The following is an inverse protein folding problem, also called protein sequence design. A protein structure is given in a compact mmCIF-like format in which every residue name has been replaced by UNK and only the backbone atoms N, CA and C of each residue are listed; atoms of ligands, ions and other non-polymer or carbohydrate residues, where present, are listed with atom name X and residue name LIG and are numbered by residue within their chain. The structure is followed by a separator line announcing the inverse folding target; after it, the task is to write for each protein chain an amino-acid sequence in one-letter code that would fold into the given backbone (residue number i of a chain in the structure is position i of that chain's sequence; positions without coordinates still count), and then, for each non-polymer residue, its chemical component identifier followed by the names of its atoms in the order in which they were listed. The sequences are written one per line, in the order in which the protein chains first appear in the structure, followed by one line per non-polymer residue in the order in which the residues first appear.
data_IF_971079338854
#
_entry.id   IF_971079338854
#
_cell.length_a   1.000
_cell.length_b   1.000
_cell.length_c   1.000
_cell.angle_alpha   90.00
_cell.angle_beta   90.00
_cell.angle_gamma   90.00
#
_symmetry.space_group_name_H-M   'P 1'
#
loop_
_entity.id
_entity.type
_entity.pdbx_description
1 polymer ?
#
# COMPACT_ATOMS: atom_id res chain seq x y z
N UNK A 1 -13.50 -27.85 -1.90
CA UNK A 1 -12.68 -28.38 -0.71
C UNK A 1 -11.46 -27.48 -0.72
N UNK A 2 -10.49 -27.01 -1.75
CA UNK A 2 -8.96 -26.17 -1.28
C UNK A 2 -9.93 -24.97 -1.58
N UNK A 3 -10.53 -24.04 -2.16
CA UNK A 3 -10.69 -22.43 -2.46
C UNK A 3 -11.39 -22.28 -1.26
N UNK A 4 -11.84 -22.98 -0.64
CA UNK A 4 -12.65 -22.87 0.98
C UNK A 4 -11.34 -22.76 2.13
N UNK A 5 -10.70 -23.64 2.05
CA UNK A 5 -9.87 -23.40 3.09
C UNK A 5 -8.44 -22.81 3.14
N UNK A 6 -8.24 -22.15 1.83
CA UNK A 6 -7.42 -21.25 1.54
C UNK A 6 -7.73 -19.61 1.95
N UNK A 7 -9.40 -19.99 1.22
CA UNK A 7 -10.19 -18.31 2.16
C UNK A 7 -9.83 -18.19 3.52
N UNK A 8 -10.58 -19.22 4.33
CA UNK A 8 -10.17 -19.68 5.42
C UNK A 8 -8.41 -19.01 6.09
N UNK A 9 -7.76 -19.64 5.59
CA UNK A 9 -6.43 -19.11 5.85
C UNK A 9 -6.04 -18.00 5.74
N UNK A 10 -6.21 -17.30 4.49
CA UNK A 10 -6.54 -15.77 4.09
C UNK A 10 -6.98 -14.77 4.74
N UNK A 11 -8.49 -15.20 5.45
CA UNK A 11 -9.16 -14.37 6.07
C UNK A 11 -9.26 -13.85 7.09
N UNK A 12 -8.76 -15.12 7.92
CA UNK A 12 -8.90 -15.59 9.51
C UNK A 12 -7.18 -15.97 10.29
N UNK A 13 -6.22 -15.82 9.57
CA UNK A 13 -4.77 -16.51 9.74
C UNK A 13 -4.32 -14.87 10.43
N UNK A 14 -3.51 -14.74 11.65
CA UNK A 14 -2.42 -13.80 11.54
C UNK A 14 -1.07 -14.08 11.79
N UNK A 15 -0.16 -13.33 10.92
CA UNK A 15 1.66 -13.49 10.74
C UNK A 15 1.97 -12.86 11.51
N UNK A 16 3.33 -13.57 12.38
CA UNK A 16 4.15 -12.90 13.30
C UNK A 16 5.32 -13.15 12.88
N UNK A 17 6.14 -12.40 12.81
CA UNK A 17 7.90 -12.42 12.25
C UNK A 17 8.52 -12.62 13.42
N UNK A 18 9.08 -13.68 13.61
CA UNK A 18 9.91 -14.28 14.38
C UNK A 18 11.23 -13.82 14.68
N UNK A 19 11.87 -13.45 15.90
CA UNK A 19 13.36 -12.90 15.47
C UNK A 19 14.67 -13.54 14.90
N UNK A 20 14.04 -15.07 14.51
CA UNK A 20 15.22 -15.97 13.82
C UNK A 20 14.53 -15.54 11.93
N UNK A 21 13.90 -14.47 11.80
CA UNK A 21 13.58 -13.71 10.04
C UNK A 21 12.10 -15.22 10.04
N UNK A 22 11.96 -16.62 10.70
CA UNK A 22 10.60 -17.10 10.73
C UNK A 22 9.44 -16.25 10.19
N UNK A 23 8.32 -16.64 9.61
CA UNK A 23 7.02 -16.00 9.95
C UNK A 23 6.30 -17.12 10.50
N UNK A 24 5.34 -16.76 11.98
CA UNK A 24 4.46 -17.74 12.14
C UNK A 24 2.84 -17.21 11.73
N UNK A 25 2.50 -18.32 10.66
CA UNK A 25 0.99 -18.12 10.87
C UNK A 25 0.27 -18.94 11.67
N UNK A 26 -1.01 -18.31 12.49
CA UNK A 26 -1.30 -18.58 13.37
C UNK A 26 -2.96 -18.62 13.04
N UNK A 27 -3.66 -19.89 13.04
CA UNK A 27 -5.54 -19.48 13.47
C UNK A 27 -5.85 -19.19 14.75
N UNK A 28 -5.76 -18.81 15.37
CA UNK A 28 -6.65 -18.76 16.90
C UNK A 28 -8.09 -18.91 16.41
N UNK A 29 -8.90 -19.84 17.23
CA UNK A 29 -10.16 -20.08 17.41
C UNK A 29 -10.48 -18.84 18.57
N UNK A 30 -11.46 -18.02 18.09
CA UNK A 30 -12.19 -17.09 18.85
C UNK A 30 -11.40 -15.54 18.98
N UNK A 31 -9.86 -15.59 18.01
CA UNK A 31 -9.31 -14.67 17.95
C UNK A 31 -9.93 -14.10 16.38
N UNK A 32 -10.28 -15.26 15.75
CA UNK A 32 -10.41 -15.04 14.36
C UNK A 32 -12.08 -14.47 14.49
N UNK A 33 -12.76 -14.14 15.07
CA UNK A 33 -13.80 -13.52 15.66
C UNK A 33 -14.10 -11.89 15.78
N UNK A 34 -12.63 -11.39 16.05
CA UNK A 34 -13.00 -10.05 16.03
C UNK A 34 -12.67 -9.23 14.53
N UNK A 35 -13.63 -7.99 14.60
CA UNK A 35 -13.58 -7.43 13.31
C UNK A 35 -12.75 -6.06 13.14
N UNK A 36 -12.11 -5.80 11.98
CA UNK A 36 -11.66 -4.44 11.76
C UNK A 36 -12.21 -3.43 11.94
N UNK A 37 -11.59 -2.58 12.78
CA UNK A 37 -12.14 -1.36 12.42
C UNK A 37 -10.77 -0.65 11.68
N UNK A 38 -11.35 0.64 11.07
CA UNK A 38 -10.22 1.92 11.45
C UNK A 38 -10.05 3.03 12.18
N UNK A 39 -11.38 2.97 13.32
CA UNK A 39 -10.68 3.61 14.34
C UNK A 39 -9.59 3.27 15.22
N UNK A 40 -9.09 2.06 15.35
CA UNK A 40 -8.12 1.34 16.03
C UNK A 40 -6.81 1.68 15.66
N UNK A 41 -6.18 2.47 16.10
CA UNK A 41 -4.84 2.93 15.82
C UNK A 41 -3.63 1.76 15.42
N UNK A 42 -2.78 2.35 14.38
CA UNK A 42 -1.68 1.53 13.91
C UNK A 42 -1.11 1.01 14.96
N UNK A 43 -0.50 0.23 15.08
CA UNK A 43 1.16 -0.15 15.95
C UNK A 43 0.93 -0.72 17.12
N UNK A 44 -0.21 -0.44 17.85
CA UNK A 44 -0.92 -1.21 18.79
C UNK A 44 -0.33 -2.91 19.06
N UNK A 45 -0.03 -3.23 19.68
CA UNK A 45 -0.05 -5.25 19.51
C UNK A 45 -1.47 -5.39 20.39
N UNK A 46 -2.12 -4.86 19.64
CA UNK A 46 -3.58 -5.70 20.07
C UNK A 46 -3.34 -7.40 19.37
N UNK A 47 -2.69 -7.82 18.87
CA UNK A 47 -2.74 -9.19 19.25
C UNK A 47 -1.27 -9.50 19.41
N UNK A 48 -1.03 -10.33 20.07
CA UNK A 48 0.67 -10.82 20.52
C UNK A 48 0.52 -11.93 20.47
N UNK A 49 1.86 -12.63 20.53
CA UNK A 49 2.37 -13.83 20.64
C UNK A 49 2.88 -13.79 22.42
N UNK A 50 2.24 -14.44 23.73
CA UNK A 50 3.25 -13.72 25.00
C UNK A 50 3.72 -15.35 25.38
N UNK A 51 4.51 -15.83 26.62
CA UNK A 51 4.71 -16.97 26.82
C UNK A 51 4.35 -16.62 28.49
N UNK A 52 3.08 -17.77 28.96
CA UNK A 52 2.84 -17.48 29.74
C UNK A 52 4.18 -17.90 30.84
N UNK A 53 3.89 -17.87 32.61
CA UNK A 53 4.72 -18.32 33.60
C UNK A 53 4.87 -19.67 33.68
N UNK A 54 4.21 -20.93 32.89
CA UNK A 54 4.80 -22.45 32.91
C UNK A 54 5.09 -22.34 31.47
N UNK A 55 5.47 -21.43 30.43
CA UNK A 55 6.25 -21.87 29.55
C UNK A 55 5.52 -21.87 28.35
N UNK A 56 4.08 -21.92 28.44
CA UNK A 56 3.17 -21.79 27.47
C UNK A 56 3.34 -21.23 26.40
N UNK A 57 3.23 -20.59 24.75
CA UNK A 57 2.48 -19.78 23.89
C UNK A 57 1.34 -19.56 23.86
N UNK A 58 0.98 -18.82 24.25
CA UNK A 58 -0.22 -17.79 24.50
C UNK A 58 -0.38 -16.48 23.25
N UNK A 59 -1.57 -16.99 22.36
CA UNK A 59 -2.52 -16.22 21.71
C UNK A 59 -2.75 -15.43 22.49
N UNK A 60 -2.56 -13.78 22.35
CA UNK A 60 -3.19 -12.68 23.30
C UNK A 60 -3.51 -11.89 23.02
N UNK A 61 -4.88 -11.52 22.97
CA UNK A 61 -5.71 -9.94 22.64
C UNK A 61 -6.02 -9.14 23.62
N UNK A 62 -5.39 -7.83 23.04
CA UNK A 62 -5.52 -6.96 23.97
C UNK A 62 -6.31 -5.64 23.31
N UNK A 63 -7.49 -5.52 24.48
CA UNK A 63 -8.24 -4.37 23.74
C UNK A 63 -7.74 -2.89 24.15
N UNK A 64 -7.60 -2.39 22.76
CA UNK A 64 -7.04 -1.12 22.61
C UNK A 64 -7.10 -0.01 23.47
N UNK A 65 -8.88 0.05 23.82
CA UNK A 65 -9.31 0.70 24.58
C UNK A 65 -10.89 0.09 25.83
N UNK A 66 -11.16 0.96 26.58
CA UNK A 66 -12.47 -0.01 26.82
C UNK A 66 -13.39 -0.08 26.06
N UNK A 67 -14.00 -0.52 26.62
CA UNK A 67 -15.52 -1.44 25.54
C UNK A 67 -16.77 -1.52 26.77
N UNK A 68 -17.59 -1.24 26.22
CA UNK A 68 -18.70 -1.02 27.10
C UNK A 68 -19.65 -2.57 27.36
N UNK A 69 -20.33 -2.88 28.36
CA UNK A 69 -20.64 -4.09 27.82
C UNK A 69 -21.84 -3.98 26.95
N UNK A 70 -21.99 -5.10 25.79
CA UNK A 70 -22.76 -5.69 24.68
C UNK A 70 -22.02 -4.55 23.50
N UNK A 71 -21.07 -3.52 23.33
CA UNK A 71 -20.68 -2.93 22.57
C UNK A 71 -19.39 -3.82 22.28
N UNK A 72 -19.18 -4.11 20.42
CA UNK A 72 -18.58 -4.66 19.81
C UNK A 72 -17.04 -4.31 20.30
N UNK A 73 -16.27 -5.23 20.70
CA UNK A 73 -14.92 -5.28 20.47
C UNK A 73 -14.22 -5.19 18.85
N UNK A 74 -12.97 -4.89 18.49
CA UNK A 74 -12.51 -4.25 17.21
C UNK A 74 -11.05 -4.41 17.58
N UNK A 75 -10.52 -4.85 16.00
CA UNK A 75 -8.82 -4.85 16.44
C UNK A 75 -8.10 -4.72 15.23
N UNK A 76 -7.29 -3.91 14.68
CA UNK A 76 -6.80 -3.35 13.54
C UNK A 76 -6.40 -4.41 12.93
N UNK A 77 -6.73 -4.73 11.20
CA UNK A 77 -6.27 -5.64 10.38
C UNK A 77 -4.94 -4.76 9.42
N UNK A 78 -4.12 -3.88 10.55
CA UNK A 78 -3.19 -2.93 10.04
C UNK A 78 -3.71 -1.59 9.32
N UNK A 79 -3.00 -0.85 8.47
CA UNK A 79 -3.32 -0.05 7.29
C UNK A 79 -3.98 -0.67 6.07
N UNK A 80 -4.77 -1.56 5.96
CA UNK A 80 -5.11 -2.25 5.00
C UNK A 80 -5.99 -1.52 3.91
N UNK A 81 -5.46 -1.31 2.81
CA UNK A 81 -6.53 -0.52 2.01
C UNK A 81 -7.83 -1.26 1.26
N UNK A 82 -8.95 -0.78 0.83
CA UNK A 82 -9.92 -1.32 0.18
C UNK A 82 -9.66 -2.62 -0.45
N UNK A 83 -8.94 -2.32 -1.23
CA UNK A 83 -8.56 -3.18 -2.53
C UNK A 83 -7.78 -4.53 -1.76
N UNK A 84 -7.09 -4.26 -0.73
CA UNK A 84 -6.22 -5.66 0.31
C UNK A 84 -7.32 -6.20 0.86
N UNK A 85 -8.18 -5.48 1.77
CA UNK A 85 -9.54 -5.87 2.38
C UNK A 85 -10.50 -6.53 1.68
N UNK A 86 -10.67 -5.81 0.47
CA UNK A 86 -11.73 -6.96 -0.32
C UNK A 86 -11.32 -8.36 -0.98
N UNK A 87 -9.82 -8.33 -1.51
CA UNK A 87 -9.32 -9.52 -1.78
C UNK A 87 -8.88 -10.75 -0.56
N UNK A 88 -8.63 -10.63 0.45
CA UNK A 88 -8.14 -11.09 1.72
C UNK A 88 -9.08 -11.16 2.72
N UNK A 89 -10.25 -10.30 3.34
CA UNK A 89 -10.92 -10.31 4.31
C UNK A 89 -12.54 -10.44 3.48
N UNK A 90 -12.84 -9.87 2.26
CA UNK A 90 -14.39 -9.99 1.77
C UNK A 90 -14.96 -8.67 1.70
N UNK A 91 -14.68 -7.93 2.51
CA UNK A 91 -15.25 -6.52 2.60
C UNK A 91 -14.65 -5.06 2.51
N UNK A 92 -15.15 -4.19 2.73
CA UNK A 92 -14.35 -2.65 2.52
C UNK A 92 -14.97 -1.94 3.82
N UNK A 93 -14.32 -0.69 4.16
CA UNK A 93 -14.66 0.16 4.80
C UNK A 93 -14.89 1.28 3.72
N UNK A 94 -15.94 2.22 4.33
CA UNK A 94 -16.72 3.44 3.90
C UNK A 94 -15.67 4.26 4.24
N UNK A 95 -14.93 5.34 3.58
CA UNK A 95 -14.22 6.60 3.59
C UNK A 95 -12.99 6.29 4.46
N UNK A 96 -12.08 4.53 4.01
CA UNK A 96 -10.96 4.09 4.27
C UNK A 96 -9.95 5.30 4.19
N UNK A 97 -9.26 5.83 5.20
CA UNK A 97 -8.02 5.90 4.83
C UNK A 97 -6.81 6.03 4.62
N UNK A 98 -6.53 4.20 4.61
CA UNK A 98 -5.41 3.55 4.14
C UNK A 98 -5.66 3.28 3.04
N UNK A 99 -6.83 4.04 1.76
CA UNK A 99 -7.00 3.63 0.47
C UNK A 99 -5.88 4.04 0.03
N UNK A 100 -5.33 3.04 -1.00
CA UNK A 100 -3.52 3.12 -1.53
C UNK A 100 -4.00 2.56 -2.91
N UNK A 101 -3.17 2.86 -4.19
CA UNK A 101 -3.20 2.09 -5.28
C UNK A 101 -1.50 1.67 -5.25
N UNK A 102 -1.30 0.89 -5.88
CA UNK A 102 0.13 -0.19 -5.87
C UNK A 102 0.95 0.09 -7.30
N UNK A 103 1.95 0.87 -7.55
CA UNK A 103 2.90 0.89 -8.51
C UNK A 103 4.02 0.33 -8.94
N UNK A 104 3.99 -0.22 -9.92
CA UNK A 104 5.45 -1.10 -10.36
C UNK A 104 5.52 -0.63 -11.71
N UNK A 105 6.82 0.37 -11.59
CA UNK A 105 7.21 0.75 -12.66
C UNK A 105 8.90 -0.03 -13.18
N UNK A 106 8.42 -0.34 -14.46
CA UNK A 106 10.00 -1.35 -15.29
C UNK A 106 11.16 0.01 -15.45
N UNK A 107 12.15 0.10 -15.03
CA UNK A 107 13.12 1.29 -14.89
C UNK A 107 14.85 0.57 -15.75
N UNK A 108 14.90 1.13 -16.82
CA UNK A 108 15.74 0.22 -17.52
C UNK A 108 17.27 0.43 -16.98
N UNK A 109 18.49 -0.25 -16.99
CA UNK A 109 19.89 -0.51 -15.84
C UNK A 109 20.76 -0.83 -16.95
N UNK A 110 21.46 -0.26 -17.04
CA UNK A 110 22.86 -1.28 -17.16
C UNK A 110 23.49 -2.02 -15.95
N UNK A 111 24.49 -2.81 -16.01
CA UNK A 111 25.22 -3.57 -14.87
C UNK A 111 26.15 -2.75 -14.39
N UNK A 112 26.46 -1.70 -14.83
CA UNK A 112 27.27 -0.07 -14.30
C UNK A 112 26.48 0.42 -13.07
N UNK A 113 25.16 0.60 -13.65
CA UNK A 113 24.52 1.44 -12.98
C UNK A 113 23.25 0.73 -12.09
N UNK A 114 23.44 -0.37 -12.25
CA UNK A 114 22.32 -1.44 -11.28
C UNK A 114 22.56 -1.36 -9.84
N UNK A 115 23.49 -1.48 -9.69
CA UNK A 115 24.27 -1.51 -7.95
C UNK A 115 23.74 0.35 -7.08
N UNK A 116 23.33 1.75 -7.96
CA UNK A 116 22.95 2.30 -7.55
C UNK A 116 21.71 2.64 -7.70
N UNK A 117 20.77 1.39 -7.91
CA UNK A 117 19.22 2.04 -8.11
C UNK A 117 19.29 0.70 -6.01
N UNK A 118 19.94 -0.31 -6.36
CA UNK A 118 19.77 -1.00 -5.05
C UNK A 118 20.34 -0.24 -4.03
N UNK A 119 21.43 0.82 -4.01
CA UNK A 119 21.60 1.76 -2.89
C UNK A 119 20.99 2.91 -2.49
N UNK A 120 19.90 3.54 -3.35
CA UNK A 120 19.07 4.11 -3.44
C UNK A 120 17.95 3.81 -2.48
N UNK A 121 17.55 2.32 -2.80
CA UNK A 121 16.69 1.52 -2.28
C UNK A 121 16.84 1.40 -0.48
N UNK A 122 18.01 1.18 -0.55
CA UNK A 122 18.86 0.78 0.88
C UNK A 122 18.32 1.72 1.82
N UNK A 123 19.05 3.06 1.02
CA UNK A 123 19.05 4.43 1.84
C UNK A 123 17.90 5.34 1.94
N UNK A 124 16.83 5.04 1.11
CA UNK A 124 15.01 5.58 1.45
C UNK A 124 14.85 4.52 2.46
N UNK A 125 15.16 3.39 2.81
CA UNK A 125 14.37 2.65 3.49
C UNK A 125 14.82 2.79 5.26
N UNK A 126 15.86 3.03 4.96
CA UNK A 126 16.63 3.36 6.15
C UNK A 126 16.19 4.43 7.51
N UNK A 127 15.50 5.39 6.16
CA UNK A 127 14.79 6.26 6.83
C UNK A 127 13.37 6.24 7.38
N UNK A 128 13.08 4.78 6.47
CA UNK A 128 11.71 4.42 7.17
C UNK A 128 11.98 3.75 8.79
N UNK A 129 12.43 3.52 8.83
CA UNK A 129 12.68 2.45 10.48
C UNK A 129 12.97 3.80 11.29
N UNK A 130 12.34 4.97 11.42
CA UNK A 130 12.58 6.13 12.79
C UNK A 130 11.23 5.69 13.35
N UNK A 131 11.52 5.56 14.80
CA UNK A 131 9.98 4.99 15.61
C UNK A 131 9.36 6.54 15.69
N UNK A 132 7.98 6.05 14.91
CA UNK A 132 6.75 7.43 14.72
C UNK A 132 6.59 7.52 13.90
N UNK A 133 7.33 6.54 12.37
CA UNK A 133 7.27 7.35 10.93
C UNK A 133 6.25 6.25 10.56
N UNK A 134 4.98 6.84 10.04
CA UNK A 134 3.68 5.63 9.32
C UNK A 134 4.53 4.92 7.92
N UNK A 135 4.93 3.85 8.27
CA UNK A 135 5.80 2.69 7.56
C UNK A 135 4.99 3.06 6.10
N UNK A 136 5.21 3.56 5.22
CA UNK A 136 5.77 4.02 3.79
C UNK A 136 6.25 2.77 3.59
N UNK A 137 5.04 1.73 3.36
CA UNK A 137 5.69 0.07 2.84
C UNK A 137 6.28 0.47 0.99
N UNK A 138 7.19 1.31 1.00
CA UNK A 138 8.28 1.07 -0.24
C UNK A 138 8.83 -0.09 -0.40
N UNK A 139 8.03 -1.76 -0.07
CA UNK A 139 9.23 -2.65 -0.75
C UNK A 139 9.30 -2.80 -1.97
N UNK A 140 10.98 -1.72 -2.36
CA UNK A 140 11.42 -1.93 -3.89
C UNK A 140 11.41 -3.43 -4.03
N UNK A 141 10.73 -4.57 -4.42
CA UNK A 141 11.24 -6.06 -4.51
C UNK A 141 11.57 -5.92 -5.98
N UNK A 142 13.14 -5.53 -5.88
CA UNK A 142 13.80 -6.02 -7.57
C UNK A 142 13.53 -7.49 -7.60
N UNK A 143 12.45 -7.77 -9.02
CA UNK A 143 12.69 -8.76 -9.68
C UNK A 143 13.99 -8.78 -10.48
N UNK A 144 14.76 -9.73 -10.31
CA UNK A 144 15.81 -9.76 -11.48
C UNK A 144 16.03 -10.91 -12.60
N UNK A 145 14.91 -10.36 -13.31
CA UNK A 145 14.59 -11.09 -14.58
C UNK A 145 15.47 -11.53 -15.38
N UNK A 146 16.28 -11.16 -15.25
CA UNK A 146 17.84 -11.45 -16.56
C UNK A 146 17.71 -10.34 -17.51
N UNK A 147 16.73 -9.26 -17.18
CA UNK A 147 16.97 -8.15 -18.17
C UNK A 147 17.64 -6.42 -17.77
N UNK A 148 17.91 -6.04 -18.54
CA UNK A 148 18.60 -5.09 -18.57
C UNK A 148 17.40 -3.95 -17.47
N UNK A 149 17.04 -3.87 -17.09
CA UNK A 149 15.89 -3.63 -16.23
C UNK A 149 15.65 -3.58 -14.68
N UNK A 150 15.42 -2.80 -13.99
CA UNK A 150 14.89 -2.65 -12.18
C UNK A 150 13.14 -2.82 -12.24
N UNK A 151 12.68 -3.60 -10.83
CA UNK A 151 11.48 -3.56 -10.91
C UNK A 151 10.98 -2.50 -9.46
N UNK A 152 10.61 -0.96 -9.65
CA UNK A 152 10.43 -0.41 -8.37
C UNK A 152 8.92 -0.54 -8.04
N UNK A 153 8.70 -1.05 -6.98
CA UNK A 153 7.45 -1.11 -6.70
C UNK A 153 7.04 -0.01 -5.67
N UNK A 154 5.98 0.53 -5.59
CA UNK A 154 5.91 1.83 -4.60
C UNK A 154 4.40 1.99 -4.34
N UNK A 155 3.71 1.90 -3.21
CA UNK A 155 2.43 2.15 -2.60
C UNK A 155 2.26 3.38 -2.54
N UNK A 156 1.12 4.26 -3.20
CA UNK A 156 0.52 5.54 -2.79
C UNK A 156 -0.78 5.64 -1.61
N UNK A 157 -0.52 6.19 -0.69
CA UNK A 157 -1.77 6.91 0.40
C UNK A 157 -2.17 8.35 -0.33
N UNK A 158 -3.14 8.26 0.62
CA UNK A 158 -3.93 9.58 0.74
C UNK A 158 -2.90 10.45 1.71
N UNK A 159 -2.69 9.75 3.07
CA UNK A 159 -1.38 10.43 3.99
C UNK A 159 0.26 10.28 3.38
N UNK A 160 0.73 10.73 3.30
CA UNK A 160 2.10 11.34 3.50
C UNK A 160 2.05 11.55 1.89
N UNK A 161 1.65 11.57 0.89
CA UNK A 161 1.57 11.60 -0.50
C UNK A 161 2.52 11.67 -0.85
N UNK A 162 3.11 13.83 -0.65
CA UNK A 162 4.52 14.30 -1.46
C UNK A 162 5.17 13.51 -0.69
N UNK A 163 5.93 12.77 0.09
CA UNK A 163 6.82 12.48 0.70
C UNK A 163 7.17 11.14 -0.08
N UNK A 164 6.11 10.19 -0.28
CA UNK A 164 5.77 9.10 -1.36
C UNK A 164 6.59 9.68 -2.96
N UNK A 165 5.69 10.65 -3.32
CA UNK A 165 6.17 10.46 -4.58
C UNK A 165 7.17 11.17 -5.07
N UNK A 166 7.81 11.48 -3.62
CA UNK A 166 9.57 12.18 -3.52
C UNK A 166 10.38 11.41 -3.92
N UNK A 167 10.10 9.73 -3.02
CA UNK A 167 10.67 8.86 -3.76
C UNK A 167 11.16 8.35 -4.81
N UNK A 168 9.88 8.16 -5.25
CA UNK A 168 9.38 7.72 -6.37
C UNK A 168 10.26 8.42 -7.50
N UNK A 169 10.30 9.81 -7.49
CA UNK A 169 10.70 10.54 -8.43
C UNK A 169 12.27 10.66 -8.32
N UNK A 170 12.97 10.32 -7.07
CA UNK A 170 14.27 10.43 -7.15
C UNK A 170 14.82 8.93 -8.15
N UNK A 171 14.42 7.82 -8.15
CA UNK A 171 14.63 6.60 -8.66
C UNK A 171 14.27 7.57 -10.27
N UNK A 172 13.35 7.98 -10.83
CA UNK A 172 13.29 8.65 -12.05
C UNK A 172 14.35 9.29 -12.87
N UNK A 173 14.76 10.05 -11.45
CA UNK A 173 15.96 11.12 -11.79
C UNK A 173 17.47 9.83 -11.76
N UNK A 174 17.27 9.17 -11.54
CA UNK A 174 18.51 8.10 -11.04
C UNK A 174 18.59 7.50 -12.71
N UNK A 175 17.49 7.09 -13.02
CA UNK A 175 17.34 6.66 -14.47
C UNK A 175 17.23 7.70 -15.45
N UNK A 176 16.87 9.03 -15.61
CA UNK A 176 17.58 10.13 -16.36
C UNK A 176 19.02 10.23 -16.01
N UNK A 177 19.79 10.01 -14.86
CA UNK A 177 21.44 10.53 -15.17
C UNK A 177 21.44 8.90 -15.72
N UNK A 178 21.33 7.52 -15.82
CA UNK A 178 21.96 6.53 -16.49
C UNK A 178 21.12 6.41 -17.60
N UNK A 179 21.03 7.11 -18.81
CA UNK A 179 20.36 7.45 -19.88
C UNK A 179 21.50 7.39 -20.86
N UNK A 180 22.66 7.79 -20.75
CA UNK A 180 24.06 7.72 -21.16
C UNK A 180 24.44 6.75 -21.49
N UNK A 181 23.92 5.40 -20.69
CA UNK A 181 24.71 3.77 -20.54
C UNK A 181 25.68 3.78 -19.44
N UNK A 182 26.52 5.09 -18.77
CA UNK A 182 27.03 5.07 -17.80
C UNK A 182 26.20 5.78 -16.78
N UNK A 183 27.44 4.69 -15.53
CA UNK A 183 26.83 5.10 -13.83
C UNK A 183 27.17 6.37 -13.89
N UNK A 184 26.04 7.51 -12.93
CA UNK A 184 26.67 8.84 -12.76
C UNK A 184 27.89 8.73 -11.40
N UNK A 185 28.60 9.53 -11.53
CA UNK A 185 29.04 10.07 -10.37
C UNK A 185 28.70 10.30 -8.97
N UNK A 186 29.43 10.16 -8.00
CA UNK A 186 29.25 10.71 -6.82
C UNK A 186 28.72 12.45 -6.34
N UNK A 187 29.36 13.14 -7.41
CA UNK A 187 29.21 14.71 -7.65
C UNK A 187 27.96 14.89 -8.54
N UNK A 188 27.62 13.69 -9.85
CA UNK A 188 26.51 14.25 -10.16
C UNK A 188 25.23 13.51 -9.24
N UNK A 189 25.32 12.54 -8.86
CA UNK A 189 24.35 11.93 -7.83
C UNK A 189 23.72 13.63 -6.50
N UNK A 190 24.80 13.76 -6.37
CA UNK A 190 24.52 14.72 -5.02
C UNK A 190 24.11 16.35 -5.64
N UNK A 191 24.88 16.30 -6.91
CA UNK A 191 24.03 17.78 -7.66
C UNK A 191 22.70 17.31 -8.19
N UNK A 192 22.40 16.15 -8.22
CA UNK A 192 20.81 15.85 -9.05
C UNK A 192 19.77 16.33 -8.34
N UNK A 193 19.89 16.84 -6.76
CA UNK A 193 18.67 17.22 -6.09
C UNK A 193 18.70 18.68 -6.44
N UNK A 194 19.70 19.22 -6.68
CA UNK A 194 19.39 20.62 -7.54
C UNK A 194 19.23 21.06 -8.81
N UNK A 195 19.20 19.68 -9.64
CA UNK A 195 18.85 20.18 -11.10
C UNK A 195 17.50 20.56 -11.66
N UNK A 196 16.77 21.66 -11.78
CA UNK A 196 15.70 22.01 -11.95
C UNK A 196 15.31 21.21 -13.14
N UNK A 197 16.01 21.48 -14.14
CA UNK A 197 15.85 20.75 -15.31
C UNK A 197 15.43 18.56 -15.44
N UNK A 198 16.27 18.88 -14.48
CA UNK A 198 16.11 16.81 -14.22
C UNK A 198 14.80 16.73 -13.58
N UNK A 199 15.02 17.06 -12.46
CA UNK A 199 13.02 17.69 -11.75
C UNK A 199 11.96 17.65 -12.18
N UNK A 200 11.99 18.64 -13.26
CA UNK A 200 10.95 18.95 -14.18
C UNK A 200 10.81 17.70 -15.31
N UNK A 201 11.89 17.33 -15.27
CA UNK A 201 11.49 15.83 -16.55
C UNK A 201 11.10 14.77 -15.67
N UNK A 202 11.57 14.25 -14.48
CA UNK A 202 10.96 13.09 -13.82
C UNK A 202 9.94 13.46 -13.58
N UNK A 203 9.64 14.80 -13.03
CA UNK A 203 7.98 15.29 -12.54
C UNK A 203 7.27 14.94 -13.45
N UNK A 204 7.03 15.42 -14.94
CA UNK A 204 6.69 15.24 -16.24
C UNK A 204 6.37 13.57 -16.42
N UNK A 205 7.20 13.28 -16.12
CA UNK A 205 7.47 11.43 -16.63
C UNK A 205 6.40 10.49 -15.65
N UNK A 206 6.72 10.90 -14.33
CA UNK A 206 6.00 10.28 -13.52
C UNK A 206 4.24 10.88 -13.50
N UNK A 207 4.30 11.85 -13.90
CA UNK A 207 2.67 12.68 -14.18
C UNK A 207 2.15 11.84 -15.39
N UNK A 208 2.68 11.87 -16.73
CA UNK A 208 2.78 11.16 -17.87
C UNK A 208 2.23 9.54 -17.28
N UNK A 209 3.24 8.56 -16.53
CA UNK A 209 2.10 7.41 -16.07
C UNK A 209 1.58 7.01 -15.43
N UNK A 210 1.12 8.04 -14.38
CA UNK A 210 0.16 8.12 -13.42
C UNK A 210 -1.20 8.24 -14.45
N UNK A 211 -1.29 9.18 -15.17
CA UNK A 211 -1.94 9.52 -15.81
C UNK A 211 -2.70 8.25 -17.03
N UNK A 212 -1.59 7.94 -17.86
CA UNK A 212 -1.92 6.22 -18.23
C UNK A 212 -2.43 5.63 -17.34
N UNK A 213 -2.11 4.80 -16.29
CA UNK A 213 -2.73 4.20 -15.66
C UNK A 213 -3.96 4.74 -14.77
N UNK A 214 -4.51 5.51 -14.65
CA UNK A 214 -6.04 6.18 -14.52
C UNK A 214 -6.89 6.26 -15.83
N UNK A 215 -6.42 6.42 -17.00
CA UNK A 215 -6.97 5.98 -18.55
C UNK A 215 -7.09 4.45 -18.64
N UNK A 216 -6.70 3.79 -18.00
CA UNK A 216 -6.84 2.34 -18.14
C UNK A 216 -8.25 2.02 -17.03
N UNK A 217 -8.95 2.41 -16.38
CA UNK A 217 -9.79 2.43 -15.67
C UNK A 217 -11.10 2.50 -17.19
N UNK A 218 -12.14 1.67 -16.83
CA UNK A 218 -13.41 1.71 -17.91
C UNK A 218 -14.32 2.52 -17.48
N UNK A 219 -14.31 3.31 -16.68
CA UNK A 219 -14.72 4.88 -15.90
C UNK A 219 -14.40 5.52 -15.50
N UNK A 220 -15.10 6.67 -15.31
CA UNK A 220 -14.27 8.17 -14.50
C UNK A 220 -14.23 8.12 -13.23
N UNK A 221 -13.67 8.95 -12.38
CA UNK A 221 -13.86 8.82 -10.91
C UNK A 221 -15.91 9.28 -10.86
N UNK A 222 -16.41 10.08 -11.64
CA UNK A 222 -17.41 11.02 -11.36
C UNK A 222 -18.63 9.38 -11.57
N UNK A 223 -18.54 8.89 -12.62
CA UNK A 223 -19.60 7.85 -13.01
C UNK A 223 -19.18 7.03 -11.93
N UNK A 224 -18.30 6.73 -11.19
CA UNK A 224 -17.83 5.54 -10.26
C UNK A 224 -18.88 6.13 -8.84
N UNK A 225 -18.37 7.54 -8.43
CA UNK A 225 -19.44 7.73 -7.29
C UNK A 225 -20.58 8.29 -7.80
N UNK A 226 -21.03 8.27 -8.57
CA UNK A 226 -22.71 8.32 -8.85
C UNK A 226 -23.11 7.13 -9.12
N UNK A 227 -22.67 6.02 -9.75
CA UNK A 227 -22.68 4.28 -9.37
C UNK A 227 -22.87 4.25 -7.92
N UNK A 228 -22.05 4.42 -6.75
CA UNK A 228 -21.54 4.25 -5.86
C UNK A 228 -22.54 4.74 -4.80
N UNK A 229 -22.96 5.86 -4.97
CA UNK A 229 -24.50 6.49 -4.28
C UNK A 229 -25.82 5.97 -4.77
N UNK A 230 -25.60 5.74 -5.88
CA UNK A 230 -27.29 4.99 -6.44
C UNK A 230 -27.51 3.19 -6.06
N UNK A 231 -25.65 2.72 -5.89
CA UNK A 231 -25.81 1.38 -5.00
C UNK A 231 -26.06 1.90 -3.41
N UNK A 232 -26.01 2.51 -3.11
CA UNK A 232 -26.02 2.62 -1.56
C UNK A 232 -27.62 3.07 -1.06
N UNK A 233 -28.31 4.23 -2.00
CA UNK A 233 -30.06 4.36 -1.99
C UNK A 233 -30.69 3.08 -1.88
N UNK A 234 -29.91 2.40 -2.94
CA UNK A 234 -31.54 1.10 -2.79
C UNK A 234 -31.76 0.42 -1.90
N UNK A 235 -33.23 0.01 -1.60
CA UNK A 235 -33.67 -0.54 -0.29
C UNK A 235 -34.21 -1.79 -0.37
N UNK A 236 -34.37 -1.83 -1.90
CA UNK A 236 -35.44 -3.59 -2.02
C UNK A 236 -34.49 -4.72 -1.74
N UNK A 237 -35.11 -6.00 -1.56
CA UNK A 237 -34.72 -7.05 -1.27
C UNK A 237 -34.23 -8.20 -2.22
N UNK A 238 -33.65 -9.59 -2.37
CA UNK A 238 -33.36 -10.34 -2.68
C UNK A 238 -32.38 -10.51 -4.12
N UNK A 239 -31.35 -9.56 -4.53
CA UNK A 239 -30.27 -9.29 -5.07
C UNK A 239 -29.00 -8.95 -4.36
N UNK A 240 -29.21 -8.94 -2.89
CA UNK A 240 -28.64 -8.06 -1.78
C UNK A 240 -27.25 -8.53 -1.73
N UNK A 241 -26.29 -9.71 -1.85
CA UNK A 241 -25.13 -10.14 -2.58
C UNK A 241 -24.31 -10.17 -3.31
N UNK A 242 -25.15 -9.63 -4.57
CA UNK A 242 -24.28 -9.20 -5.87
C UNK A 242 -24.53 -7.58 -5.89
N UNK A 243 -24.97 -7.19 -4.97
CA UNK A 243 -25.21 -5.71 -5.12
C UNK A 243 -24.26 -5.27 -4.03
N UNK A 244 -24.18 -5.77 -2.68
CA UNK A 244 -22.77 -5.56 -1.96
C UNK A 244 -21.82 -5.97 -2.55
N UNK A 245 -21.61 -6.69 -3.19
CA UNK A 245 -20.18 -7.11 -4.09
C UNK A 245 -19.78 -5.93 -5.31
N UNK A 246 -21.02 -5.21 -5.05
CA UNK A 246 -20.84 -4.57 -6.28
C UNK A 246 -20.51 -3.11 -5.78
N UNK A 247 -21.19 -2.52 -4.50
CA UNK A 247 -20.65 -1.67 -3.89
C UNK A 247 -19.20 -1.78 -3.51
N UNK A 248 -18.38 -2.98 -3.29
CA UNK A 248 -17.94 -3.02 -2.11
C UNK A 248 -16.62 -2.71 -3.53
N UNK A 249 -16.73 -2.92 -4.57
CA UNK A 249 -15.77 -2.98 -6.16
C UNK A 249 -15.92 -1.61 -6.46
N UNK A 250 -16.77 -0.78 -6.32
CA UNK A 250 -17.03 0.67 -6.58
C UNK A 250 -16.38 2.01 -5.54
N UNK A 251 -16.40 0.96 -4.02
CA UNK A 251 -15.46 1.74 -3.06
C UNK A 251 -14.28 1.45 -3.12
N UNK A 252 -13.51 0.23 -4.13
CA UNK A 252 -12.48 0.51 -4.37
C UNK A 252 -11.66 1.05 -5.39
N UNK A 253 -12.26 1.09 -6.51
CA UNK A 253 -12.37 1.62 -7.30
C UNK A 253 -12.74 3.29 -7.19
N UNK A 254 -13.40 3.92 -6.47
CA UNK A 254 -13.06 5.59 -6.56
C UNK A 254 -11.88 5.88 -5.50
N UNK A 255 -12.02 4.84 -4.37
CA UNK A 255 -10.71 5.02 -3.48
C UNK A 255 -9.04 5.22 -4.11
N UNK A 256 -9.28 4.06 -5.28
CA UNK A 256 -8.13 4.26 -6.55
C UNK A 256 -7.68 5.69 -6.95
N UNK A 257 -8.71 5.37 -7.46
CA UNK A 257 -9.09 6.84 -8.96
C UNK A 257 -8.81 8.31 -7.68
N UNK A 258 -9.52 8.28 -6.27
CA UNK A 258 -9.02 9.45 -5.75
C UNK A 258 -7.61 9.69 -5.41
N UNK A 259 -6.61 8.27 -4.97
CA UNK A 259 -5.27 8.56 -5.15
C UNK A 259 -4.49 9.11 -6.22
N UNK A 260 -5.02 8.38 -7.34
CA UNK A 260 -4.00 9.02 -8.64
C UNK A 260 -4.63 10.53 -8.64
N UNK A 261 -5.78 11.09 -8.59
CA UNK A 261 -6.00 12.34 -8.75
C UNK A 261 -5.17 13.15 -7.62
N UNK A 262 -5.45 13.48 -6.64
CA UNK A 262 -4.49 13.50 -5.45
C UNK A 262 -2.84 13.64 -6.21
N UNK A 263 -2.33 12.82 -6.51
CA UNK A 263 -1.11 12.10 -6.73
C UNK A 263 -0.74 13.30 -8.36
N UNK A 264 -1.61 13.70 -8.94
CA UNK A 264 -1.12 14.21 -10.41
C UNK A 264 -1.43 15.71 -10.26
N UNK A 265 -2.53 16.01 -9.21
CA UNK A 265 -2.73 17.47 -8.49
C UNK A 265 -1.57 17.93 -8.27
N UNK A 266 -1.22 16.90 -7.04
CA UNK A 266 0.36 17.43 -6.38
C UNK A 266 1.70 17.70 -7.41
N UNK A 267 1.79 16.52 -8.65
CA UNK A 267 2.83 17.10 -9.49
C UNK A 267 2.89 18.37 -10.40
N UNK A 268 1.19 18.51 -10.33
CA UNK A 268 0.89 19.45 -11.26
C UNK A 268 1.37 20.61 -10.62
N UNK A 269 0.99 20.85 -9.30
CA UNK A 269 1.66 22.06 -8.35
C UNK A 269 2.96 22.16 -8.19
N UNK A 270 3.77 21.52 -8.65
CA UNK A 270 5.40 21.43 -8.57
C UNK A 270 6.00 21.33 -9.61
N UNK A 271 4.90 21.09 -10.91
CA UNK A 271 5.46 22.37 -12.36
C UNK A 271 4.96 23.12 -12.97
N UNK A 272 4.32 23.87 -12.46
CA UNK A 272 3.82 25.50 -12.48
C UNK A 272 5.28 26.16 -11.94
#
# INVERSE_FOLDING_TARGET
GFFWAHRLLISRSVSFFMEDGSTLIVLGPGQDMFNHSVDVPIGIEDVSLATSSAGERLLTIRAYRDFAATEQAFYSYSGASNGRLLMMAGFVVPENPFNAVELCFELPVTDSSRPLFHSLAEGLDAGVHKPGAVAVETKSEFLDDGEASVALHARLTGEGLGSQLERVLAFFRLAQLCRGGAAPSQEQLAASDGDQACRLAALRQLREHLLSMLALYPTTLEDDETALSAAAATTADDCGRRRRRRESCLRVLVGEKRIYRQAVAWLDGHLS
#
